data_IF_937381331133
#
_entry.id   IF_937381331133
#
_cell.length_a   1.000
_cell.length_b   1.000
_cell.length_c   1.000
_cell.angle_alpha   90.00
_cell.angle_beta   90.00
_cell.angle_gamma   90.00
#
_symmetry.space_group_name_H-M   'P 1'
#
loop_
_entity.id
_entity.type
_entity.pdbx_description
1 polymer ?
#
# COMPACT_ATOMS: atom_id res chain seq x y z
N UNK A 1 1.47 -2.53 11.30
CA UNK A 1 1.89 -1.77 10.81
C UNK A 1 0.80 -1.27 9.47
N UNK A 2 1.14 -0.04 9.08
CA UNK A 2 0.84 0.43 7.66
C UNK A 2 1.50 1.14 6.97
N UNK A 3 1.19 0.87 5.43
CA UNK A 3 1.94 1.31 4.53
C UNK A 3 2.94 2.45 4.54
N UNK A 4 3.02 3.77 5.43
CA UNK A 4 3.33 4.74 5.79
C UNK A 4 4.69 3.99 6.74
N UNK A 5 4.65 3.25 7.42
CA UNK A 5 5.53 2.89 8.39
C UNK A 5 6.74 2.06 7.76
N UNK A 6 6.47 1.55 6.75
CA UNK A 6 7.24 0.18 5.73
C UNK A 6 8.63 1.26 5.06
N UNK A 7 9.61 0.49 5.09
CA UNK A 7 11.22 0.46 4.94
C UNK A 7 10.91 0.59 3.55
N UNK A 8 11.34 1.57 2.55
CA UNK A 8 12.27 1.27 1.55
C UNK A 8 12.22 0.18 1.19
N UNK A 9 12.34 -0.54 -0.68
CA UNK A 9 12.40 -1.54 -1.13
C UNK A 9 12.64 -2.79 -0.21
N UNK A 10 11.48 -2.53 0.56
CA UNK A 10 10.82 -4.07 1.24
C UNK A 10 9.80 -4.80 1.07
N UNK A 11 10.03 -6.00 0.58
CA UNK A 11 8.43 -6.45 0.40
C UNK A 11 7.63 -6.67 1.52
N UNK A 12 5.97 -6.24 1.75
CA UNK A 12 4.97 -6.30 2.63
C UNK A 12 4.04 -6.92 1.87
N UNK A 13 3.34 -7.87 3.09
CA UNK A 13 1.54 -8.33 2.76
C UNK A 13 0.69 -7.41 3.13
N UNK A 14 -0.11 -7.72 2.05
CA UNK A 14 -1.15 -6.34 2.70
C UNK A 14 -2.26 -7.27 3.39
N UNK A 15 -3.00 -7.43 4.75
CA UNK A 15 -3.59 -7.10 5.71
C UNK A 15 -5.13 -6.97 5.64
N UNK A 16 -5.08 -5.85 5.04
CA UNK A 16 -6.69 -4.67 5.09
C UNK A 16 -6.45 -4.01 4.84
N UNK A 17 -7.38 -3.63 3.71
CA UNK A 17 -7.54 -1.90 3.09
C UNK A 17 -8.49 -1.50 3.80
N UNK A 18 -8.41 -0.59 4.85
CA UNK A 18 -9.38 0.28 5.77
C UNK A 18 -10.25 1.43 5.22
N UNK A 19 -10.66 0.72 3.76
CA UNK A 19 -11.49 2.18 3.56
C UNK A 19 -12.55 1.65 2.98
N UNK A 20 -13.45 2.57 2.40
CA UNK A 20 -15.01 2.85 2.03
C UNK A 20 -15.00 1.33 0.75
N UNK A 21 -16.04 0.73 1.03
CA UNK A 21 -16.06 -0.59 -0.11
C UNK A 21 -16.02 0.42 -2.05
N UNK A 22 -16.49 1.32 -2.08
CA UNK A 22 -15.68 2.00 -3.47
C UNK A 22 -14.66 2.08 -3.34
N UNK A 23 -14.14 2.72 -2.45
CA UNK A 23 -12.40 3.00 -2.56
C UNK A 23 -11.59 1.50 -2.30
N UNK A 24 -12.10 0.74 -1.36
CA UNK A 24 -11.52 -0.50 -1.52
C UNK A 24 -11.69 -1.41 -3.23
N UNK A 25 -12.86 -1.55 -3.78
CA UNK A 25 -12.97 -1.76 -5.00
C UNK A 25 -11.78 -1.08 -5.88
N UNK A 26 -11.68 0.03 -6.17
CA UNK A 26 -10.99 0.32 -6.76
C UNK A 26 -9.45 0.14 -6.50
N UNK A 27 -8.67 0.00 -5.32
CA UNK A 27 -7.70 -0.29 -4.56
C UNK A 27 -7.42 -1.80 -5.08
N UNK A 28 -8.95 -2.44 -4.64
CA UNK A 28 -8.60 -4.36 -5.49
C UNK A 28 -8.14 -4.10 -7.45
N UNK A 29 -8.95 -3.48 -7.71
CA UNK A 29 -8.36 -3.15 -8.93
C UNK A 29 -7.22 -2.65 -9.65
N UNK A 30 -6.17 -2.10 -9.02
CA UNK A 30 -4.98 -1.95 -8.93
C UNK A 30 -4.02 -2.70 -8.52
N UNK A 31 -4.74 -3.84 -7.72
CA UNK A 31 -4.15 -4.66 -6.89
C UNK A 31 -3.55 -4.95 -5.91
N UNK A 32 -3.79 -3.62 -4.90
CA UNK A 32 -4.04 -3.90 -3.27
C UNK A 32 -5.13 -4.28 -2.67
N UNK A 33 -4.91 -5.56 -2.08
CA UNK A 33 -6.47 -6.20 -1.52
C UNK A 33 -5.18 -7.03 -0.77
N UNK A 34 -5.92 -7.80 0.53
CA UNK A 34 -5.23 -8.84 1.52
C UNK A 34 -4.68 -9.63 0.14
N UNK A 35 -3.77 -10.17 0.94
CA UNK A 35 -2.86 -10.93 0.05
C UNK A 35 -1.82 -10.39 -0.58
N UNK A 36 -1.77 -9.11 -1.12
CA UNK A 36 -1.17 -9.08 -2.08
C UNK A 36 0.39 -8.60 -1.76
N UNK A 37 1.38 -8.95 -2.44
CA UNK A 37 2.67 -8.30 -1.87
C UNK A 37 3.34 -6.96 -2.41
N UNK A 38 3.40 -5.91 -1.29
CA UNK A 38 3.76 -4.60 -2.06
C UNK A 38 5.58 -4.34 -1.68
N UNK A 39 5.82 -2.77 -2.52
CA UNK A 39 7.13 -2.67 -2.17
C UNK A 39 7.27 -1.04 -2.29
N UNK A 40 7.29 -0.13 -0.98
CA UNK A 40 7.01 1.04 -1.21
C UNK A 40 8.39 1.36 -1.73
N UNK A 41 8.43 1.92 -2.71
CA UNK A 41 9.53 2.51 -3.72
C UNK A 41 10.18 4.14 -3.39
N UNK A 42 9.25 4.78 -2.86
CA UNK A 42 9.02 6.24 -2.39
C UNK A 42 8.60 6.67 -1.74
N UNK A 43 9.30 7.51 -1.22
CA UNK A 43 8.13 8.51 0.01
C UNK A 43 8.17 10.20 -0.59
N UNK A 44 6.64 10.49 -0.62
CA UNK A 44 6.52 11.87 -0.79
C UNK A 44 6.84 12.77 0.02
N UNK A 45 6.46 14.05 -0.53
CA UNK A 45 6.86 15.24 0.50
C UNK A 45 5.56 15.29 1.51
N UNK A 46 4.31 15.11 1.22
CA UNK A 46 3.35 15.24 2.28
C UNK A 46 3.25 13.69 2.87
N UNK A 47 3.76 12.86 3.10
CA UNK A 47 3.27 11.68 3.73
C UNK A 47 2.69 10.69 2.92
N UNK A 48 2.50 11.05 1.56
CA UNK A 48 2.41 10.12 0.43
C UNK A 48 3.68 9.26 0.02
N UNK A 49 2.99 7.93 -0.28
CA UNK A 49 4.02 7.04 -0.93
C UNK A 49 4.00 6.31 -2.38
N UNK A 50 4.81 5.68 -3.32
CA UNK A 50 4.65 5.49 -4.43
C UNK A 50 5.11 3.98 -3.64
N UNK A 51 4.02 2.89 -4.71
CA UNK A 51 4.28 1.44 -4.01
C UNK A 51 4.16 0.92 -5.38
N UNK A 52 5.06 -0.23 -5.51
CA UNK A 52 5.25 -0.98 -6.39
C UNK A 52 4.13 -2.27 -6.25
N UNK A 53 3.70 -2.52 -7.35
CA UNK A 53 1.91 -3.47 -7.15
C UNK A 53 2.19 -4.29 -8.36
N UNK A 54 2.71 -5.62 -8.62
CA UNK A 54 2.64 -6.54 -9.50
C UNK A 54 3.71 -5.73 -10.45
N UNK A 55 3.37 -5.43 -11.84
CA UNK A 55 4.41 -4.72 -12.96
C UNK A 55 4.06 -3.00 -12.74
N UNK A 56 3.22 -2.90 -11.79
CA UNK A 56 2.84 -1.22 -11.89
C UNK A 56 3.04 -0.79 -10.74
N UNK A 57 3.47 0.72 -10.86
CA UNK A 57 3.38 1.70 -9.82
C UNK A 57 2.74 2.79 -9.65
N UNK A 58 1.97 2.97 -8.03
CA UNK A 58 0.79 3.67 -7.96
C UNK A 58 1.50 4.71 -6.69
N UNK A 59 0.68 5.41 -6.81
CA UNK A 59 0.96 6.77 -5.83
C UNK A 59 -0.02 6.51 -4.81
N UNK A 60 -0.13 6.88 -3.58
CA UNK A 60 -1.23 6.92 -2.70
C UNK A 60 -1.13 7.74 -1.52
N UNK A 61 -1.89 8.67 -1.71
CA UNK A 61 -1.89 10.16 -0.66
C UNK A 61 -1.56 9.50 0.51
N UNK A 62 -1.25 10.73 1.68
CA UNK A 62 -0.76 10.13 3.61
C UNK A 62 -1.77 9.47 3.65
N UNK A 63 -2.91 10.43 3.67
CA UNK A 63 -4.34 9.64 4.34
C UNK A 63 -4.70 7.99 4.01
N UNK A 64 -4.68 7.47 2.76
CA UNK A 64 -4.66 6.14 2.24
C UNK A 64 -3.71 5.73 2.82
N UNK A 65 -2.11 5.66 3.15
CA UNK A 65 -1.18 4.98 3.34
C UNK A 65 -1.61 4.53 4.78
N UNK A 66 -2.18 5.48 4.83
CA UNK A 66 -2.34 4.87 6.80
C UNK A 66 -3.17 4.19 7.00
N UNK A 67 -4.15 3.84 5.93
CA UNK A 67 -5.23 3.02 6.18
C UNK A 67 -5.03 1.02 5.41
N UNK A 68 -3.98 1.29 4.56
CA UNK A 68 -3.54 0.07 4.35
C UNK A 68 -2.65 -0.93 5.19
N UNK A 69 -3.05 -1.69 6.20
CA UNK A 69 -2.38 -2.78 6.90
C UNK A 69 -1.42 -3.56 6.39
N UNK A 70 -0.18 -3.92 7.11
CA UNK A 70 0.88 -4.47 5.87
C UNK A 70 1.47 -5.53 7.31
N UNK A 71 2.09 -6.37 6.74
CA UNK A 71 3.11 -7.26 7.68
C UNK A 71 4.26 -7.65 6.44
N UNK A 72 5.49 -7.53 7.47
CA UNK A 72 6.65 -8.32 6.87
C UNK A 72 5.59 -9.86 5.88
N UNK A 73 6.65 -9.81 4.77
CA UNK A 73 6.44 -11.11 4.25
C UNK A 73 6.95 -12.49 5.18
N UNK A 74 8.04 -12.05 5.88
CA UNK A 74 8.69 -12.99 6.74
C UNK A 74 8.06 -13.50 7.69
#
# INVERSE_FOLDING_TARGET
MHLGECRLDQDVVVVTVDLPPESRLRMWEVGVHAGAVLRVTHRGPSGGRVVAVGGARLALDAATTTKVQVEDTR
#
